data_IF_342336781980
#
_entry.id   IF_342336781980
#
_cell.length_a   1.000
_cell.length_b   1.000
_cell.length_c   1.000
_cell.angle_alpha   90.00
_cell.angle_beta   90.00
_cell.angle_gamma   90.00
#
_symmetry.space_group_name_H-M   'P 1'
#
loop_
_entity.id
_entity.type
_entity.pdbx_description
1 polymer ?
#
# COMPACT_ATOMS: atom_id res chain seq x y z
N UNK A 1 -8.52 10.99 5.72
CA UNK A 1 -8.92 11.09 7.37
C UNK A 1 -9.38 9.27 8.07
N UNK A 2 -9.42 8.46 7.35
CA UNK A 2 -10.15 6.87 7.79
C UNK A 2 -9.15 6.14 7.25
N UNK A 3 -8.23 6.43 6.60
CA UNK A 3 -7.27 5.51 6.07
C UNK A 3 -6.03 5.34 7.25
N UNK A 4 -5.99 3.94 8.36
CA UNK A 4 -4.52 3.21 8.78
C UNK A 4 -3.42 2.42 8.15
N UNK A 5 -2.45 2.99 7.41
CA UNK A 5 -1.38 1.72 7.15
C UNK A 5 -1.08 0.70 8.27
N UNK A 6 -1.44 -0.92 8.23
CA UNK A 6 -0.19 -1.36 8.93
C UNK A 6 0.06 -2.48 8.48
N UNK A 7 1.86 -1.32 8.28
CA UNK A 7 2.18 -2.22 7.15
C UNK A 7 3.18 -3.39 8.10
N UNK A 8 3.42 -4.41 7.53
CA UNK A 8 4.38 -5.86 7.88
C UNK A 8 5.65 -5.52 7.34
N UNK A 9 6.54 -5.86 8.80
CA UNK A 9 7.98 -6.11 8.57
C UNK A 9 8.40 -7.27 8.83
N UNK A 10 9.79 -7.75 8.96
CA UNK A 10 10.64 -9.23 9.54
C UNK A 10 11.76 -8.26 10.05
N UNK A 11 12.28 -7.27 9.77
CA UNK A 11 13.51 -6.72 9.91
C UNK A 11 13.43 -5.34 11.03
N UNK A 12 14.03 -5.02 12.22
CA UNK A 12 13.62 -3.86 12.29
C UNK A 12 14.75 -2.70 11.85
N UNK A 13 15.41 -2.43 10.96
CA UNK A 13 15.68 -1.58 10.17
C UNK A 13 14.69 -1.13 9.48
N UNK A 14 13.49 -2.27 8.40
CA UNK A 14 12.68 -1.89 8.11
C UNK A 14 11.63 -1.44 9.21
N UNK A 15 11.49 -1.72 9.90
CA UNK A 15 10.06 -0.66 10.90
C UNK A 15 10.85 0.43 11.39
N UNK A 16 11.91 0.53 11.45
CA UNK A 16 12.47 1.99 11.50
C UNK A 16 11.79 2.91 10.95
N UNK A 17 12.34 2.95 9.58
CA UNK A 17 11.94 3.26 8.19
C UNK A 17 10.48 3.64 7.89
N UNK A 18 9.67 2.74 8.57
CA UNK A 18 8.12 2.99 8.58
C UNK A 18 7.69 3.85 8.85
N UNK A 19 8.67 3.59 10.58
CA UNK A 19 8.13 4.80 11.31
C UNK A 19 8.56 6.35 11.46
N UNK A 20 9.81 6.41 10.35
CA UNK A 20 10.15 7.64 9.81
C UNK A 20 9.25 8.14 8.90
N UNK A 21 8.98 7.24 8.03
CA UNK A 21 7.81 7.76 6.93
C UNK A 21 6.52 8.56 7.73
N UNK A 22 6.49 8.57 8.51
CA UNK A 22 4.73 8.74 9.34
C UNK A 22 5.14 10.39 10.02
N UNK A 23 6.19 10.65 9.62
CA UNK A 23 6.73 12.41 9.78
C UNK A 23 6.82 13.21 8.43
N UNK A 24 6.98 12.94 7.25
CA UNK A 24 7.04 13.18 6.33
C UNK A 24 5.83 13.30 5.49
N UNK A 25 5.49 14.81 5.12
CA UNK A 25 4.25 15.37 4.40
C UNK A 25 4.93 15.11 3.41
N UNK A 26 4.18 14.96 2.26
CA UNK A 26 4.40 15.17 0.69
C UNK A 26 3.87 16.62 -0.16
N UNK A 27 4.58 17.05 -1.03
CA UNK A 27 4.71 17.93 -1.50
C UNK A 27 3.07 17.77 -2.70
N UNK A 28 2.32 18.95 -3.23
CA UNK A 28 1.40 17.99 -3.82
C UNK A 28 1.78 18.41 -4.67
N UNK A 29 2.78 18.78 -5.59
CA UNK A 29 3.67 17.97 -6.90
C UNK A 29 4.23 16.41 -6.92
N UNK A 30 4.58 16.08 -5.71
CA UNK A 30 4.77 15.05 -5.18
C UNK A 30 3.56 13.89 -5.38
N UNK A 31 2.40 14.53 -4.59
CA UNK A 31 1.00 13.97 -5.03
C UNK A 31 0.57 13.59 -6.20
N UNK A 32 1.42 15.12 -7.33
CA UNK A 32 0.30 14.85 -8.82
C UNK A 32 1.03 14.03 -9.25
N UNK A 33 2.59 13.47 -9.27
CA UNK A 33 3.42 12.53 -10.44
C UNK A 33 3.35 11.29 -9.47
N UNK A 34 2.22 10.96 -8.16
CA UNK A 34 1.69 9.78 -7.95
C UNK A 34 0.34 9.87 -8.54
N UNK A 35 -0.49 10.74 -8.55
CA UNK A 35 -1.97 10.34 -9.02
C UNK A 35 -1.45 9.84 -10.46
N UNK A 36 -0.23 10.24 -11.46
CA UNK A 36 -0.51 10.40 -12.79
C UNK A 36 0.81 8.96 -13.03
N UNK A 37 1.34 8.61 -12.09
CA UNK A 37 1.91 7.47 -11.89
C UNK A 37 1.62 6.11 -11.71
N UNK A 38 0.45 6.44 -10.89
CA UNK A 38 -0.36 5.15 -10.17
C UNK A 38 -1.64 5.57 -10.19
N UNK A 39 -2.43 5.58 -11.77
CA UNK A 39 -3.96 5.91 -12.09
C UNK A 39 -5.09 4.90 -10.97
N UNK A 40 -5.81 5.28 -11.18
CA UNK A 40 -7.19 4.85 -10.27
C UNK A 40 -7.51 3.43 -11.42
N UNK A 41 -7.50 2.58 -10.16
CA UNK A 41 -7.40 1.21 -10.51
C UNK A 41 -6.28 0.61 -11.13
N UNK A 42 -4.88 0.98 -10.65
CA UNK A 42 -3.61 0.61 -10.83
C UNK A 42 -3.63 -0.87 -9.62
N UNK A 43 -4.22 -0.55 -8.72
CA UNK A 43 -3.80 -1.78 -7.44
C UNK A 43 -5.12 -2.44 -7.14
N UNK A 44 -6.02 -2.20 -8.39
CA UNK A 44 -7.52 -2.71 -8.02
C UNK A 44 -7.42 -4.28 -8.63
N UNK A 45 -8.08 -5.03 -8.08
CA UNK A 45 -8.32 -6.51 -8.06
C UNK A 45 -7.47 -7.26 -6.74
N UNK A 46 -7.60 -8.72 -7.11
CA UNK A 46 -6.77 -9.62 -6.26
C UNK A 46 -5.52 -9.44 -5.68
N UNK A 47 -4.77 -9.24 -5.00
CA UNK A 47 -3.26 -9.54 -4.78
C UNK A 47 -2.81 -10.47 -4.98
N UNK A 48 -3.56 -12.08 -4.78
CA UNK A 48 -3.00 -13.23 -5.48
C UNK A 48 -4.11 -13.65 -6.36
N UNK A 49 -3.28 -14.45 -6.80
CA UNK A 49 -4.19 -15.52 -8.05
C UNK A 49 -4.65 -16.60 -7.63
N UNK A 50 -6.09 -17.05 -8.02
CA UNK A 50 -7.07 -18.07 -8.03
C UNK A 50 -6.17 -19.16 -7.44
N UNK A 51 -5.03 -19.80 -8.20
CA UNK A 51 -4.45 -20.67 -7.19
C UNK A 51 -3.58 -20.42 -6.74
N UNK A 52 -3.31 -19.49 -5.96
CA UNK A 52 -2.67 -18.95 -4.62
C UNK A 52 -4.08 -18.61 -3.38
N UNK A 53 -5.49 -18.65 -4.15
CA UNK A 53 -6.61 -18.22 -3.09
C UNK A 53 -7.52 -19.39 -2.96
N UNK A 54 -7.01 -20.66 -3.57
CA UNK A 54 -8.12 -21.83 -3.72
C UNK A 54 -9.03 -22.18 -2.28
N UNK A 55 -8.04 -21.79 -1.29
CA UNK A 55 -9.01 -21.82 0.21
C UNK A 55 -9.65 -20.93 1.24
N UNK A 56 -9.14 -19.82 0.36
CA UNK A 56 -9.90 -18.56 0.90
C UNK A 56 -11.16 -18.35 0.16
N UNK A 57 -12.59 -18.21 0.85
CA UNK A 57 -13.63 -17.23 -0.33
C UNK A 57 -12.78 -15.92 -0.64
N UNK A 58 -13.44 -15.39 -2.04
CA UNK A 58 -13.62 -14.28 -2.06
C UNK A 58 -15.10 -13.36 -2.08
N UNK A 59 -14.76 -12.77 -1.59
CA UNK A 59 -16.35 -12.17 -1.58
C UNK A 59 -16.47 -10.49 -2.60
N UNK A 60 -15.66 -10.34 -3.71
CA UNK A 60 -15.51 -9.67 -4.72
C UNK A 60 -15.51 -10.11 -6.33
#
# INVERSE_FOLDING_TARGET
>A
DNIIPIPGTRTVKHLEELAEGTRRNLTQEELALIDTTLPIGWAHGNRYSISQSKAVEQYC
#
